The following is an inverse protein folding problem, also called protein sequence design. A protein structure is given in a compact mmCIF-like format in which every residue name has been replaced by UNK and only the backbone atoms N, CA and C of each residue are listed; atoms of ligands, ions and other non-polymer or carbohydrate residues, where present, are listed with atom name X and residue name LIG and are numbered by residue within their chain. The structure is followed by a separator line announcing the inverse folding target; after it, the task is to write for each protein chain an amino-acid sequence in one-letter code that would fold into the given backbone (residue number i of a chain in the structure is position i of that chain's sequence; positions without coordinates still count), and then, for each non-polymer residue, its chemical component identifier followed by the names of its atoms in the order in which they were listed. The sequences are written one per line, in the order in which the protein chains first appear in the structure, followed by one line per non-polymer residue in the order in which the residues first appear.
data_IF_952796085595
#
_entry.id   IF_952796085595
#
_cell.length_a   1.000
_cell.length_b   1.000
_cell.length_c   1.000
_cell.angle_alpha   90.00
_cell.angle_beta   90.00
_cell.angle_gamma   90.00
#
_symmetry.space_group_name_H-M   'P 1'
#
loop_
_entity.id
_entity.type
_entity.pdbx_description
1 polymer ?
#
# COMPACT_ATOMS: atom_id res chain seq x y z
N UNK A 1 -5.29 34.11 -4.09
CA UNK A 1 -7.01 33.80 -4.13
C UNK A 1 -7.29 33.02 -5.30
N UNK A 2 -7.44 31.97 -5.44
CA UNK A 2 -7.75 31.21 -6.64
C UNK A 2 -9.55 31.35 -6.77
N UNK A 3 -9.35 31.66 -8.09
CA UNK A 3 -10.77 32.20 -8.73
C UNK A 3 -11.57 30.65 -8.22
N UNK A 4 -13.07 31.09 -7.72
CA UNK A 4 -14.09 30.18 -7.65
C UNK A 4 -14.46 29.54 -9.10
N UNK A 5 -14.42 30.22 -9.83
CA UNK A 5 -14.18 29.61 -11.55
C UNK A 5 -13.56 28.80 -11.89
N UNK A 6 -12.20 28.96 -11.46
CA UNK A 6 -11.41 28.02 -11.87
C UNK A 6 -11.53 25.84 -11.23
N UNK A 7 -11.79 26.14 -10.26
CA UNK A 7 -12.53 24.53 -9.40
C UNK A 7 -13.35 24.19 -10.21
N UNK A 8 -14.48 25.37 -10.38
CA UNK A 8 -16.05 24.56 -11.20
C UNK A 8 -15.95 23.76 -12.12
N UNK A 9 -14.56 24.82 -12.83
CA UNK A 9 -14.43 24.27 -14.57
C UNK A 9 -13.82 23.03 -14.39
N UNK A 10 -12.28 23.38 -13.46
CA UNK A 10 -12.07 21.79 -13.35
C UNK A 10 -12.80 20.36 -13.02
N UNK A 11 -13.37 20.71 -12.08
CA UNK A 11 -14.61 19.98 -11.67
C UNK A 11 -15.67 19.33 -13.01
N UNK A 12 -15.58 20.16 -13.87
CA UNK A 12 -16.63 19.49 -14.67
C UNK A 12 -15.78 18.62 -16.03
N UNK A 13 -14.62 19.80 -16.02
CA UNK A 13 -13.48 18.91 -17.41
C UNK A 13 -13.20 17.45 -16.64
N UNK A 14 -13.00 17.44 -15.32
CA UNK A 14 -12.74 15.65 -14.69
C UNK A 14 -13.70 15.36 -14.95
N UNK A 15 -15.43 15.60 -14.84
CA UNK A 15 -16.19 14.85 -15.08
C UNK A 15 -16.62 14.01 -16.63
N UNK A 16 -15.95 14.84 -17.67
CA UNK A 16 -16.01 14.65 -19.27
C UNK A 16 -14.45 13.72 -19.25
N UNK A 17 -13.82 14.36 -18.95
CA UNK A 17 -12.76 13.33 -18.64
C UNK A 17 -13.10 11.87 -18.34
N UNK A 18 -13.44 11.57 -17.46
CA UNK A 18 -14.04 10.20 -17.01
C UNK A 18 -15.12 9.14 -17.34
N UNK A 19 -15.48 10.24 -18.32
CA UNK A 19 -16.49 9.58 -19.28
C UNK A 19 -15.94 9.41 -20.59
N UNK A 20 -15.26 10.05 -20.94
CA UNK A 20 -14.37 9.67 -22.38
C UNK A 20 -13.48 8.99 -21.83
N UNK A 21 -12.62 8.55 -20.84
CA UNK A 21 -12.14 7.32 -20.46
C UNK A 21 -12.96 6.29 -19.99
N UNK A 22 -14.02 5.83 -19.87
CA UNK A 22 -14.75 4.75 -19.45
C UNK A 22 -15.31 4.34 -21.17
N UNK A 23 -16.04 5.91 -21.92
CA UNK A 23 -16.04 5.24 -23.29
C UNK A 23 -14.94 4.23 -24.08
N UNK A 24 -13.56 4.84 -23.43
CA UNK A 24 -12.69 4.43 -24.29
C UNK A 24 -12.21 3.33 -23.90
N UNK A 25 -12.04 2.99 -22.90
CA UNK A 25 -12.11 1.36 -22.08
C UNK A 25 -12.89 0.63 -22.87
N UNK A 26 -13.81 0.91 -22.74
CA UNK A 26 -15.35 -0.18 -22.95
C UNK A 26 -14.70 -0.37 -25.08
N UNK A 27 -14.69 0.71 -25.57
CA UNK A 27 -14.49 0.71 -27.11
C UNK A 27 -12.61 -0.02 -27.08
N UNK A 28 -12.23 -0.11 -26.01
CA UNK A 28 -10.78 -1.20 -26.31
C UNK A 28 -11.20 -2.74 -25.93
N UNK A 29 -12.42 -3.08 -24.85
CA UNK A 29 -12.72 -4.22 -24.86
C UNK A 29 -13.33 -4.64 -25.89
N UNK A 30 -14.23 -3.78 -26.65
CA UNK A 30 -15.30 -3.98 -27.84
C UNK A 30 -15.37 -2.90 -28.74
N UNK A 31 -14.33 -3.43 -29.79
CA UNK A 31 -14.31 -2.75 -30.67
C UNK A 31 -14.89 -2.94 -31.90
N UNK A 32 -16.17 -4.03 -31.79
CA UNK A 32 -16.63 -4.21 -32.55
C UNK A 32 -18.11 -4.24 -32.37
N UNK A 33 -19.56 -3.56 -32.75
CA UNK A 33 -21.15 -4.09 -33.42
C UNK A 33 -21.42 -5.22 -33.09
N UNK A 34 -21.60 -6.00 -32.19
CA UNK A 34 -22.31 -7.48 -32.42
C UNK A 34 -23.00 -7.55 -33.23
N UNK A 35 -23.84 -6.89 -33.66
CA UNK A 35 -25.10 -6.41 -34.64
C UNK A 35 -25.42 -5.44 -35.94
N UNK A 36 -25.88 -5.85 -37.15
CA UNK A 36 -26.31 -4.78 -38.18
C UNK A 36 -26.74 -3.97 -37.87
N UNK A 37 -26.84 -3.58 -36.84
CA UNK A 37 -27.37 -1.89 -36.57
C UNK A 37 -26.39 -1.12 -35.73
N UNK A 38 -26.37 0.05 -36.73
CA UNK A 38 -25.07 1.28 -36.48
C UNK A 38 -24.56 1.89 -35.03
N UNK A 39 -23.35 1.45 -34.62
CA UNK A 39 -22.48 2.38 -34.04
C UNK A 39 -22.73 1.64 -32.50
N UNK A 40 -21.77 1.60 -31.97
CA UNK A 40 -21.10 1.01 -30.63
C UNK A 40 -21.67 2.15 -30.01
N UNK A 41 -22.62 2.10 -28.98
CA UNK A 41 -23.08 3.06 -27.95
C UNK A 41 -21.82 3.76 -27.55
N UNK A 42 -20.39 3.45 -27.32
CA UNK A 42 -19.39 3.81 -26.82
C UNK A 42 -18.57 4.90 -28.11
N UNK A 43 -18.99 4.44 -28.96
CA UNK A 43 -18.68 4.98 -30.27
C UNK A 43 -19.42 6.19 -30.20
N UNK A 44 -20.36 6.31 -30.06
CA UNK A 44 -21.77 7.42 -30.28
C UNK A 44 -21.45 8.35 -29.28
N UNK A 45 -20.94 8.15 -27.59
CA UNK A 45 -20.51 8.60 -27.08
C UNK A 45 -19.65 9.21 -26.78
N UNK A 46 -18.23 8.74 -27.24
CA UNK A 46 -17.13 9.80 -27.68
C UNK A 46 -17.11 10.48 -28.80
N UNK A 47 -17.56 10.66 -30.05
CA UNK A 47 -17.96 11.43 -30.43
C UNK A 47 -19.11 12.72 -30.10
N UNK A 48 -19.98 12.47 -29.32
CA UNK A 48 -21.07 13.54 -28.45
C UNK A 48 -20.06 14.00 -27.06
N UNK A 49 -19.24 13.11 -26.52
CA UNK A 49 -18.15 14.24 -25.75
C UNK A 49 -17.22 14.82 -26.40
N UNK A 50 -16.68 14.27 -27.68
CA UNK A 50 -15.40 15.35 -28.35
C UNK A 50 -15.93 16.59 -28.43
N UNK A 51 -17.28 16.46 -28.94
CA UNK A 51 -17.55 18.23 -29.65
C UNK A 51 -18.34 18.76 -28.74
N UNK A 52 -18.53 18.35 -27.02
CA UNK A 52 -18.63 18.96 -26.15
C UNK A 52 -17.17 19.26 -25.20
N UNK A 53 -16.08 18.48 -25.45
CA UNK A 53 -14.68 18.71 -24.66
C UNK A 53 -13.60 19.82 -25.74
N UNK A 54 -14.22 19.65 -27.13
CA UNK A 54 -13.29 20.51 -28.30
C UNK A 54 -12.97 22.13 -27.51
N UNK A 55 -14.08 22.91 -26.97
CA UNK A 55 -13.91 24.07 -26.25
C UNK A 55 -13.41 23.52 -25.27
N UNK A 56 -12.89 22.96 -24.61
CA UNK A 56 -12.18 22.86 -23.23
C UNK A 56 -10.71 22.37 -23.32
N UNK A 57 -10.52 21.04 -24.48
CA UNK A 57 -9.44 20.34 -24.38
C UNK A 57 -8.24 21.79 -25.18
N UNK A 58 -9.31 22.48 -25.62
CA UNK A 58 -8.41 23.74 -27.02
C UNK A 58 -7.06 24.66 -26.00
N UNK A 59 -8.14 24.99 -24.63
CA UNK A 59 -7.42 25.79 -23.63
C UNK A 59 -6.35 25.10 -22.77
N UNK A 60 -6.25 23.79 -22.56
CA UNK A 60 -4.65 23.19 -22.22
C UNK A 60 -4.33 22.81 -23.10
N UNK A 61 -2.90 22.98 -23.07
CA UNK A 61 -1.84 23.09 -24.01
C UNK A 61 -1.44 21.00 -23.55
N UNK A 62 -1.73 20.44 -22.11
CA UNK A 62 -1.23 19.18 -22.14
C UNK A 62 -2.63 18.44 -22.38
N UNK A 63 -3.75 18.98 -23.36
CA UNK A 63 -4.85 18.42 -23.68
C UNK A 63 -4.55 18.29 -25.03
N UNK A 64 -3.43 18.85 -25.67
CA UNK A 64 -3.46 18.93 -27.34
C UNK A 64 -3.31 17.27 -28.12
N UNK A 65 -2.61 16.71 -27.73
CA UNK A 65 -2.37 15.31 -27.82
C UNK A 65 -4.26 14.36 -27.99
N UNK A 66 -4.30 14.81 -26.88
CA UNK A 66 -5.79 13.96 -26.88
C UNK A 66 -6.48 14.23 -27.53
N UNK A 67 -6.83 15.83 -27.92
CA UNK A 67 -7.67 15.92 -29.48
C UNK A 67 -6.99 15.63 -30.70
N UNK A 68 -6.02 15.18 -30.51
CA UNK A 68 -5.07 14.26 -31.99
C UNK A 68 -5.56 13.07 -32.41
N UNK A 69 -5.92 12.61 -30.50
CA UNK A 69 -6.15 11.02 -30.44
C UNK A 69 -7.97 10.89 -30.82
N UNK A 70 -8.25 12.20 -30.54
CA UNK A 70 -9.83 12.06 -30.48
C UNK A 70 -10.41 12.02 -32.20
N UNK A 71 -9.83 13.25 -32.96
CA UNK A 71 -9.82 13.25 -34.50
C UNK A 71 -9.16 12.07 -35.24
N UNK A 72 -8.39 11.57 -35.12
CA UNK A 72 -7.69 9.81 -35.16
C UNK A 72 -8.78 9.08 -35.26
N UNK A 73 -9.27 9.13 -34.15
CA UNK A 73 -10.56 7.98 -33.68
C UNK A 73 -11.57 7.79 -34.71
N UNK A 74 -11.91 9.76 -34.88
CA UNK A 74 -13.33 9.66 -35.66
C UNK A 74 -12.88 9.40 -36.77
N UNK A 75 -11.70 9.86 -37.86
CA UNK A 75 -11.12 9.48 -38.94
C UNK A 75 -10.93 7.83 -39.81
N UNK A 76 -10.75 7.12 -38.10
CA UNK A 76 -10.48 5.77 -38.03
C UNK A 76 -12.33 4.86 -38.43
N UNK A 77 -13.24 5.80 -37.55
CA UNK A 77 -14.62 5.28 -37.49
C UNK A 77 -15.09 5.94 -39.01
N UNK A 78 -15.17 6.72 -39.84
CA UNK A 78 -15.67 7.53 -40.53
C UNK A 78 -15.06 6.27 -42.16
N UNK A 79 -13.56 5.74 -41.95
CA UNK A 79 -13.07 4.59 -43.02
C UNK A 79 -13.36 3.72 -42.86
N UNK A 80 -14.19 2.97 -41.25
CA UNK A 80 -14.62 1.36 -41.02
C UNK A 80 -16.20 1.81 -41.81
N UNK A 81 -16.77 2.99 -41.50
CA UNK A 81 -18.04 2.69 -41.77
C UNK A 81 -18.41 2.89 -43.55
N UNK A 82 -17.34 3.69 -44.75
CA UNK A 82 -17.31 3.32 -45.87
C UNK A 82 -16.74 2.11 -46.19
N UNK A 83 -15.92 1.54 -45.26
CA UNK A 83 -15.60 -0.12 -46.15
C UNK A 83 -16.44 -1.66 -45.59
N UNK A 84 -17.71 -1.23 -45.91
CA UNK A 84 -19.11 -1.77 -45.41
C UNK A 84 -19.18 -2.73 -46.61
N UNK A 85 -18.62 -3.12 -47.71
CA UNK A 85 -18.72 -3.68 -48.71
C UNK A 85 -18.14 -5.07 -48.45
N UNK A 86 -19.00 -6.05 -49.13
CA UNK A 86 -18.46 -7.55 -48.76
C UNK A 86 -17.40 -8.33 -49.66
N UNK A 87 -16.07 -7.67 -49.88
CA UNK A 87 -15.00 -8.10 -50.32
C UNK A 87 -13.79 -8.30 -49.39
N UNK A 88 -13.04 -9.46 -49.60
CA UNK A 88 -11.77 -10.10 -49.05
C UNK A 88 -11.05 -8.48 -48.35
N UNK A 89 -10.90 -7.71 -49.05
CA UNK A 89 -9.97 -6.24 -48.96
C UNK A 89 -10.72 -5.96 -47.70
N UNK A 90 -12.42 -5.99 -47.90
CA UNK A 90 -12.63 -4.84 -46.72
C UNK A 90 -12.66 -5.63 -45.34
N UNK A 91 -12.47 -6.93 -45.81
CA UNK A 91 -12.74 -7.77 -44.34
C UNK A 91 -11.33 -7.51 -43.50
N UNK A 92 -9.82 -7.55 -44.63
CA UNK A 92 -8.82 -6.75 -43.78
C UNK A 92 -8.44 -5.87 -43.33
N UNK A 93 -9.07 -4.84 -44.37
CA UNK A 93 -9.28 -3.42 -43.66
C UNK A 93 -10.51 -2.87 -42.59
N UNK A 94 -11.16 -4.02 -42.43
CA UNK A 94 -11.97 -3.71 -41.20
C UNK A 94 -11.27 -4.70 -39.74
N UNK A 95 -10.44 -5.62 -39.95
CA UNK A 95 -9.38 -5.88 -38.51
C UNK A 95 -8.39 -4.82 -38.29
N UNK A 96 -7.63 -4.23 -39.43
CA UNK A 96 -6.91 -3.75 -39.19
C UNK A 96 -7.61 -2.39 -38.52
N UNK A 97 -8.19 -1.80 -39.20
CA UNK A 97 -9.15 -0.14 -38.37
C UNK A 97 -9.81 -0.81 -37.36
N UNK A 98 -10.10 -2.15 -36.79
CA UNK A 98 -10.60 -2.53 -35.49
C UNK A 98 -9.61 -2.17 -34.57
N UNK A 99 -8.39 -3.34 -34.92
CA UNK A 99 -7.03 -3.40 -33.95
C UNK A 99 -6.43 -1.66 -33.84
N UNK A 100 -6.59 -0.73 -34.95
CA UNK A 100 -6.15 1.08 -34.88
C UNK A 100 -6.87 1.20 -33.96
N UNK A 101 -8.22 1.14 -34.16
CA UNK A 101 -9.55 1.80 -32.97
C UNK A 101 -9.12 1.98 -31.79
N UNK A 102 -9.20 0.00 -31.49
CA UNK A 102 -9.03 -0.55 -30.21
C UNK A 102 -7.25 0.01 -29.67
N UNK A 103 -6.10 0.62 -30.35
CA UNK A 103 -5.13 1.30 -30.07
C UNK A 103 -5.34 2.91 -30.00
N UNK A 104 -5.70 3.31 -30.72
CA UNK A 104 -5.93 4.95 -30.26
C UNK A 104 -6.88 4.74 -29.05
N UNK A 105 -8.22 4.35 -29.00
CA UNK A 105 -8.63 4.58 -27.57
C UNK A 105 -7.90 4.37 -26.21
N UNK A 106 -7.07 2.76 -26.52
CA UNK A 106 -5.84 2.80 -25.24
C UNK A 106 -5.15 4.09 -25.38
N UNK A 107 -4.96 4.87 -26.33
CA UNK A 107 -3.90 6.26 -26.04
C UNK A 107 -4.46 7.14 -25.53
N UNK A 108 -5.92 7.28 -25.84
CA UNK A 108 -6.91 8.22 -25.17
C UNK A 108 -7.01 8.09 -23.62
N UNK A 109 -7.16 6.58 -23.33
CA UNK A 109 -7.68 6.63 -21.74
C UNK A 109 -6.15 6.70 -20.94
N UNK A 110 -5.23 6.34 -21.72
CA UNK A 110 -3.75 7.04 -21.25
C UNK A 110 -3.41 8.49 -20.87
N UNK A 111 -3.97 9.05 -22.33
CA UNK A 111 -3.32 10.66 -22.01
C UNK A 111 -4.67 10.74 -21.03
N UNK A 112 -5.54 10.65 -21.09
CA UNK A 112 -6.90 10.96 -19.95
C UNK A 112 -6.30 10.77 -18.54
N UNK A 113 -5.60 9.48 -18.54
CA UNK A 113 -5.54 9.35 -16.80
C UNK A 113 -3.77 9.67 -16.63
N UNK A 114 -3.21 10.29 -17.65
CA UNK A 114 -2.39 11.13 -17.10
C UNK A 114 -2.89 12.54 -16.63
N UNK A 115 -3.32 13.00 -17.31
CA UNK A 115 -4.06 14.33 -16.96
C UNK A 115 -4.74 14.46 -15.53
N UNK A 116 -5.53 13.53 -15.05
CA UNK A 116 -5.97 13.18 -13.89
C UNK A 116 -4.86 12.93 -13.00
N UNK A 117 -4.07 12.20 -13.17
CA UNK A 117 -2.26 12.19 -12.40
C UNK A 117 -1.82 13.18 -11.91
N UNK A 118 -1.75 13.87 -13.01
CA UNK A 118 -1.28 15.23 -12.86
C UNK A 118 -1.75 16.36 -12.01
N UNK A 119 -3.21 16.34 -12.47
CA UNK A 119 -4.18 17.36 -11.75
C UNK A 119 -3.93 16.87 -10.41
N UNK A 120 -4.42 15.67 -9.82
CA UNK A 120 -4.55 15.01 -8.84
C UNK A 120 -3.09 15.34 -7.65
N UNK A 121 -2.07 14.80 -8.66
CA UNK A 121 -0.69 15.72 -7.56
C UNK A 121 -0.87 16.93 -7.49
N UNK A 122 -0.92 17.96 -8.59
CA UNK A 122 -0.89 19.04 -8.29
C UNK A 122 -2.03 19.66 -7.13
N UNK A 123 -3.12 19.37 -7.53
CA UNK A 123 -3.97 19.84 -6.24
C UNK A 123 -3.75 19.20 -4.79
N UNK A 124 -3.07 18.05 -4.35
CA UNK A 124 -2.66 17.59 -3.50
C UNK A 124 -1.58 18.27 -2.87
N UNK A 125 -0.77 18.70 -3.87
CA UNK A 125 1.11 19.33 -3.35
C UNK A 125 0.33 21.11 -3.13
N UNK A 126 -0.85 21.30 -3.64
CA UNK A 126 -1.19 22.78 -2.96
C UNK A 126 -1.74 22.42 -2.07
N UNK A 127 -3.07 21.52 -1.62
CA UNK A 127 -3.07 21.16 -0.70
C UNK A 127 -2.06 21.02 0.88
N UNK A 128 -0.90 20.12 0.43
CA UNK A 128 -0.26 19.98 1.92
C UNK A 128 0.62 21.30 1.98
N UNK A 129 0.92 22.37 0.95
CA UNK A 129 1.90 23.29 1.64
C UNK A 129 1.39 24.60 1.84
N UNK A 130 -0.17 24.28 1.66
CA UNK A 130 -0.61 25.76 2.44
C UNK A 130 -1.45 25.37 3.64
N UNK A 131 -1.21 24.61 4.87
CA UNK A 131 -1.88 24.45 6.09
C UNK A 131 -2.87 25.24 6.18
N UNK A 132 -3.23 26.30 6.20
CA UNK A 132 -3.96 27.73 6.68
C UNK A 132 -5.47 27.80 5.56
N UNK A 133 -5.22 27.34 4.58
CA UNK A 133 -6.56 27.22 3.70
C UNK A 133 -7.20 26.53 3.53
N UNK A 134 -7.53 25.29 4.26
CA UNK A 134 -7.94 23.79 3.84
C UNK A 134 -8.65 23.44 5.38
N UNK A 135 -9.95 24.33 5.53
CA UNK A 135 -10.64 24.72 6.16
C UNK A 135 -10.97 22.68 6.84
N UNK A 136 -11.01 21.90 5.58
CA UNK A 136 -12.08 20.14 5.66
C UNK A 136 -10.59 19.71 6.01
N UNK A 137 -10.23 19.33 6.92
CA UNK A 137 -9.11 18.08 6.94
C UNK A 137 -9.93 16.78 5.99
N UNK A 138 -11.21 16.13 5.97
CA UNK A 138 -11.76 15.56 5.42
C UNK A 138 -11.03 15.67 3.71
N UNK A 139 -11.02 16.73 3.30
CA UNK A 139 -11.02 16.98 1.69
C UNK A 139 -9.45 16.33 1.30
N UNK A 140 -8.80 17.06 2.78
CA UNK A 140 -7.28 16.55 2.52
C UNK A 140 -6.76 15.01 2.66
N UNK A 141 -7.55 14.28 3.42
CA UNK A 141 -7.65 12.93 4.02
C UNK A 141 -8.00 12.32 2.33
N UNK A 142 -9.04 12.56 1.95
CA UNK A 142 -9.60 12.34 0.18
C UNK A 142 -8.38 12.18 -0.49
N UNK A 143 -7.95 13.24 -1.09
CA UNK A 143 -7.18 13.77 -1.89
C UNK A 143 -5.52 12.65 -1.33
N UNK A 144 -5.23 12.64 -0.01
CA UNK A 144 -4.06 11.49 0.28
C UNK A 144 -4.66 9.53 -0.21
N UNK A 145 -5.88 9.51 0.23
CA UNK A 145 -6.53 8.52 0.29
C UNK A 145 -6.65 8.10 -1.64
N UNK A 146 -6.99 8.84 -2.57
CA UNK A 146 -7.49 8.53 -3.61
C UNK A 146 -5.52 8.76 -4.54
N UNK A 147 -4.56 9.10 -3.79
CA UNK A 147 -3.38 9.01 -4.84
C UNK A 147 -2.62 7.77 -4.14
N UNK A 148 -2.99 7.82 -2.77
CA UNK A 148 -2.19 6.20 -2.23
C UNK A 148 -2.83 4.77 -3.55
N UNK A 149 -4.11 4.93 -3.39
CA UNK A 149 -4.82 4.14 -4.53
C UNK A 149 -4.40 4.20 -5.59
N UNK A 150 -3.93 5.20 -6.01
CA UNK A 150 -3.85 5.48 -7.82
C UNK A 150 -2.47 4.59 -7.76
N UNK A 151 -1.05 4.90 -6.71
CA UNK A 151 -0.23 4.33 -6.40
C UNK A 151 -0.32 3.11 -6.57
N UNK A 152 -0.92 2.43 -5.46
CA UNK A 152 -1.35 1.01 -5.30
C UNK A 152 -1.58 0.44 -6.49
N UNK A 153 -2.18 1.05 -7.90
CA UNK A 153 -2.92 0.63 -9.11
C UNK A 153 -1.83 -0.89 -9.80
N UNK A 154 -0.24 -0.27 -9.64
CA UNK A 154 1.30 -0.46 -9.75
C UNK A 154 2.09 0.50 -10.71
N UNK A 155 3.18 0.05 -11.15
CA UNK A 155 3.93 0.86 -11.58
C UNK A 155 3.19 2.05 -13.08
N UNK A 156 3.59 2.88 -13.76
CA UNK A 156 3.40 3.86 -14.30
C UNK A 156 4.54 5.12 -14.18
N UNK A 157 5.55 4.64 -15.42
CA UNK A 157 6.70 5.83 -15.82
C UNK A 157 5.97 7.56 -15.76
N UNK A 158 5.22 7.69 -16.40
CA UNK A 158 4.62 8.92 -16.48
C UNK A 158 4.69 9.52 -14.66
N UNK A 159 3.49 8.76 -14.13
CA UNK A 159 3.07 9.07 -12.83
C UNK A 159 4.81 8.94 -12.12
N UNK A 160 5.35 8.49 -12.03
CA UNK A 160 6.81 8.24 -11.12
C UNK A 160 7.37 10.06 -11.45
N UNK A 161 7.47 9.59 -13.00
CA UNK A 161 7.91 11.22 -13.82
C UNK A 161 7.32 12.54 -12.71
N UNK A 162 6.17 12.65 -12.66
CA UNK A 162 5.27 13.45 -11.95
C UNK A 162 5.48 13.68 -10.13
N UNK A 163 5.30 12.61 -10.03
CA UNK A 163 5.66 12.09 -8.66
C UNK A 163 7.24 12.90 -8.10
N UNK A 164 7.88 12.37 -8.93
CA UNK A 164 9.54 12.86 -8.49
C UNK A 164 9.19 14.78 -9.07
N UNK A 165 8.82 14.83 -9.97
CA UNK A 165 8.86 16.63 -10.60
C UNK A 165 7.85 17.75 -8.80
N UNK A 166 6.33 16.98 -8.29
CA UNK A 166 6.16 17.26 -7.29
C UNK A 166 6.87 17.58 -6.39
N UNK A 167 7.82 16.32 -6.01
CA UNK A 167 8.88 16.14 -5.07
C UNK A 167 7.70 15.97 -3.54
N UNK A 168 6.83 15.26 -3.90
CA UNK A 168 5.98 14.84 -3.32
C UNK A 168 5.97 14.39 -1.59
N UNK A 169 6.77 13.10 -1.97
CA UNK A 169 7.47 12.28 -1.05
C UNK A 169 8.03 13.30 0.51
N UNK A 170 9.19 13.95 -0.47
CA UNK A 170 9.86 15.02 0.75
C UNK A 170 8.91 15.84 1.79
N UNK A 171 7.83 16.12 1.10
CA UNK A 171 6.89 17.10 1.91
C UNK A 171 6.07 16.07 2.41
N UNK A 172 5.64 15.23 1.66
CA UNK A 172 4.97 14.04 3.10
C UNK A 172 5.36 13.49 4.00
N UNK A 173 7.33 13.65 4.16
CA UNK A 173 8.09 13.20 4.80
C UNK A 173 8.41 14.22 6.59
N UNK A 174 8.44 15.70 5.35
CA UNK A 174 8.19 17.02 6.46
C UNK A 174 7.06 16.84 7.48
N UNK A 175 5.74 16.18 6.92
CA UNK A 175 4.60 15.99 7.95
C UNK A 175 4.62 15.68 8.65
N UNK A 176 5.19 14.31 8.25
CA UNK A 176 5.15 13.42 9.53
C UNK A 176 6.59 13.81 10.75
N UNK A 177 7.55 13.81 10.11
CA UNK A 177 8.36 14.31 11.00
C UNK A 177 8.72 15.63 11.69
N UNK A 178 7.61 16.16 11.78
CA UNK A 178 7.65 17.61 12.29
C UNK A 178 7.32 17.30 13.85
N UNK A 179 7.97 17.59 14.66
CA UNK A 179 7.58 16.97 15.69
C UNK A 179 6.59 18.44 16.73
N UNK A 180 6.98 19.75 15.88
CA UNK A 180 6.68 20.79 16.38
C UNK A 180 4.96 21.62 15.21
N UNK A 181 4.83 20.95 14.45
CA UNK A 181 4.06 21.23 14.16
C UNK A 181 2.73 20.50 14.37
N UNK A 182 1.43 21.54 15.18
CA UNK A 182 0.31 21.73 15.67
C UNK A 182 -0.51 21.38 14.59
N UNK A 183 0.02 22.04 13.22
CA UNK A 183 -0.50 22.38 12.40
C UNK A 183 -1.68 21.13 11.56
N UNK A 184 -0.71 20.20 11.56
CA UNK A 184 -1.23 18.83 11.22
C UNK A 184 -1.94 18.16 12.40
N UNK A 185 -2.56 17.12 11.77
CA UNK A 185 -3.52 16.56 12.76
C UNK A 185 -2.90 15.11 12.90
N UNK A 186 -2.91 14.50 13.82
CA UNK A 186 -2.28 12.88 13.86
C UNK A 186 -3.03 12.06 12.68
N UNK A 187 -4.25 12.34 12.23
CA UNK A 187 -4.89 11.43 10.95
C UNK A 187 -4.48 12.22 10.30
N UNK A 188 -3.91 13.14 9.53
CA UNK A 188 -3.02 13.39 8.06
C UNK A 188 -2.13 12.86 8.40
N UNK A 189 -0.72 12.66 9.20
CA UNK A 189 0.40 12.31 9.65
C UNK A 189 0.36 10.95 9.18
N UNK A 190 -0.75 10.22 9.81
CA UNK A 190 -0.87 8.34 9.51
C UNK A 190 -1.03 8.05 8.61
N UNK A 191 -2.29 9.03 7.70
CA UNK A 191 -2.44 9.20 6.16
C UNK A 191 -1.00 9.13 5.03
N UNK A 192 -0.49 10.06 5.34
CA UNK A 192 0.65 10.12 4.73
C UNK A 192 1.63 8.99 5.23
N UNK A 193 1.92 8.73 5.92
CA UNK A 193 2.69 7.28 6.48
C UNK A 193 2.21 6.27 5.22
N UNK A 194 0.96 5.82 5.17
CA UNK A 194 0.45 5.21 4.48
C UNK A 194 0.46 5.68 2.75
N UNK A 195 0.90 6.69 2.26
CA UNK A 195 1.13 7.19 0.82
C UNK A 195 2.49 7.06 0.37
N UNK A 196 3.42 7.14 1.55
CA UNK A 196 4.70 6.79 1.89
C UNK A 196 5.05 5.06 1.54
N UNK A 197 4.15 4.34 2.02
CA UNK A 197 4.67 3.06 2.19
C UNK A 197 3.86 2.65 0.52
N UNK A 198 3.03 3.13 0.32
CA UNK A 198 2.41 2.71 -1.34
C UNK A 198 3.27 3.14 -2.23
N UNK A 199 4.01 4.73 -2.05
CA UNK A 199 5.22 5.05 -3.02
C UNK A 199 6.60 3.95 -3.08
N UNK A 200 6.83 3.79 -1.73
CA UNK A 200 7.80 2.82 -1.68
C UNK A 200 7.39 1.07 -2.82
N UNK A 201 6.26 0.68 -2.61
CA UNK A 201 6.03 -0.69 -3.17
C UNK A 201 6.08 -0.11 -4.49
N UNK A 202 5.54 1.38 -4.89
CA UNK A 202 5.18 1.39 -6.43
C UNK A 202 6.43 1.27 -7.33
N UNK A 203 7.67 1.82 -6.54
CA UNK A 203 9.22 1.75 -7.36
C UNK A 203 10.03 1.47 -6.03
N UNK A 204 10.51 0.84 -5.19
CA UNK A 204 11.56 0.44 -4.37
C UNK A 204 12.62 1.01 -4.63
N UNK A 205 13.09 1.01 -5.77
CA UNK A 205 14.83 1.26 -6.05
C UNK A 205 14.66 3.15 -5.90
N UNK A 206 13.93 3.80 -6.27
CA UNK A 206 13.78 5.32 -6.32
C UNK A 206 13.43 5.81 -4.58
N UNK A 207 12.57 5.12 -4.15
CA UNK A 207 12.02 5.68 -2.97
C UNK A 207 13.13 5.44 -1.71
N UNK A 208 13.65 4.26 -1.57
CA UNK A 208 13.91 3.51 -0.57
C UNK A 208 14.97 4.32 -0.09
N UNK A 209 15.96 5.41 -0.77
CA UNK A 209 17.55 5.70 -0.52
C UNK A 209 16.97 7.16 0.64
N UNK A 210 15.79 7.73 0.16
CA UNK A 210 15.15 8.80 1.10
C UNK A 210 14.57 8.50 2.20
N UNK A 211 14.26 7.49 2.40
CA UNK A 211 13.25 6.76 3.40
C UNK A 211 14.09 6.43 4.87
N UNK A 212 15.63 6.05 3.99
CA UNK A 212 16.47 5.18 4.91
C UNK A 212 17.23 6.30 5.84
N UNK A 213 17.94 7.51 4.90
CA UNK A 213 18.16 8.43 5.11
C UNK A 213 17.67 9.56 5.93
N UNK A 214 16.52 9.36 6.23
CA UNK A 214 15.66 10.32 6.93
C UNK A 214 15.06 10.16 8.01
N UNK A 215 14.37 10.98 8.96
CA UNK A 215 13.69 10.36 10.53
C UNK A 215 12.39 9.87 10.59
N UNK A 216 12.43 9.62 9.44
CA UNK A 216 10.66 8.71 9.60
C UNK A 216 10.67 7.40 10.36
N UNK A 217 11.22 6.64 10.44
CA UNK A 217 11.11 5.74 11.86
C UNK A 217 11.08 6.12 12.52
N UNK A 218 11.72 6.97 13.51
CA UNK A 218 11.89 7.79 14.36
C UNK A 218 10.29 8.37 14.89
N UNK A 219 9.77 9.25 13.83
CA UNK A 219 8.56 9.48 14.11
C UNK A 219 7.44 8.69 13.52
N UNK A 220 7.60 7.79 12.81
CA UNK A 220 6.56 6.68 12.88
C UNK A 220 6.45 5.86 14.29
N UNK A 221 7.41 5.67 15.06
CA UNK A 221 7.67 5.11 16.03
C UNK A 221 7.07 5.87 16.81
N UNK A 222 7.24 7.44 17.17
CA UNK A 222 7.17 8.67 18.10
C UNK A 222 5.71 8.39 18.21
N UNK A 223 4.65 8.53 17.41
CA UNK A 223 3.53 8.51 16.98
C UNK A 223 2.84 7.66 17.76
N UNK A 224 3.36 6.90 18.07
CA UNK A 224 2.17 5.56 18.62
C UNK A 224 0.93 5.20 18.48
N UNK A 225 0.53 5.30 17.38
CA UNK A 225 -0.77 4.71 16.62
C UNK A 225 -0.50 3.25 15.87
N UNK A 226 -2.02 2.79 16.26
CA UNK A 226 -2.11 1.77 15.30
C UNK A 226 -1.70 1.50 13.88
N UNK A 227 -1.95 3.09 13.69
CA UNK A 227 -1.86 3.22 11.31
C UNK A 227 -0.55 3.14 11.73
N UNK A 228 0.35 4.22 12.28
CA UNK A 228 1.72 4.65 12.35
C UNK A 228 2.53 3.05 12.40
N UNK A 229 2.06 2.04 13.39
CA UNK A 229 3.14 0.95 13.29
C UNK A 229 2.28 -0.06 12.46
N UNK A 230 1.42 0.20 12.16
CA UNK A 230 1.27 -1.10 10.26
C UNK A 230 1.70 -0.71 9.25
N UNK A 231 1.76 1.24 9.28
CA UNK A 231 2.89 1.73 8.32
C UNK A 231 4.49 1.06 8.54
N UNK A 232 5.21 1.44 9.61
CA UNK A 232 6.52 0.92 10.28
C UNK A 232 6.79 -1.02 9.61
N UNK A 233 5.72 -1.72 10.15
CA UNK A 233 5.35 -3.41 9.57
C UNK A 233 5.64 -3.16 8.47
N UNK A 234 4.33 -2.96 7.71
CA UNK A 234 4.42 -2.42 5.57
C UNK A 234 6.03 -2.14 5.43
N UNK A 235 6.53 -1.25 5.86
CA UNK A 235 7.75 -0.08 5.64
C UNK A 235 8.99 -1.72 5.55
N UNK A 236 9.22 -2.09 6.73
CA UNK A 236 9.79 -3.37 7.35
C UNK A 236 9.75 -5.18 5.89
N UNK A 237 8.79 -5.25 5.52
CA UNK A 237 8.37 -6.06 4.77
C UNK A 237 8.80 -5.78 3.11
N UNK A 238 8.53 -4.15 2.33
CA UNK A 238 8.85 -3.82 1.78
C UNK A 238 10.35 -2.99 1.35
N UNK A 239 11.11 -3.15 2.76
CA UNK A 239 12.21 -2.48 2.33
C UNK A 239 13.38 -3.83 2.71
N UNK A 240 13.20 -4.73 4.16
CA UNK A 240 13.48 -5.63 4.35
C UNK A 240 15.24 -5.59 5.15
N UNK A 241 16.10 -6.21 5.21
CA UNK A 241 17.16 -5.91 6.70
C UNK A 241 17.66 -4.37 6.41
N UNK A 242 17.72 -3.88 4.94
CA UNK A 242 18.27 -2.18 5.07
C UNK A 242 17.92 -1.20 6.19
N UNK A 243 16.26 -1.79 5.93
CA UNK A 243 15.41 -1.02 7.28
C UNK A 243 15.90 -1.28 8.52
N UNK A 244 15.73 -2.35 8.60
CA UNK A 244 16.00 -3.60 10.30
C UNK A 244 16.85 -2.95 10.68
N UNK A 245 18.07 -2.40 10.16
CA UNK A 245 19.27 -2.05 10.37
C UNK A 245 19.23 -0.69 10.83
N UNK A 246 18.64 0.05 10.01
CA UNK A 246 18.33 1.63 10.43
C UNK A 246 17.26 1.57 11.91
N UNK A 247 16.19 0.45 11.96
CA UNK A 247 15.80 0.59 13.12
C UNK A 247 16.68 0.36 14.34
N UNK A 248 17.90 -0.55 14.08
CA UNK A 248 18.41 -0.82 15.56
C UNK A 248 19.68 0.28 15.51
N UNK A 249 20.03 0.92 14.48
CA UNK A 249 20.81 1.85 14.76
C UNK A 249 20.49 3.60 15.29
N UNK A 250 19.32 3.46 14.97
CA UNK A 250 18.77 4.47 15.97
C UNK A 250 18.06 4.31 17.32
N UNK A 251 18.33 3.51 17.39
CA UNK A 251 17.95 2.34 18.66
C UNK A 251 16.19 2.65 18.96
N UNK A 252 15.33 2.40 17.96
CA UNK A 252 14.36 2.67 18.44
C UNK A 252 13.27 0.90 18.37
N UNK A 253 14.38 -0.29 18.76
CA UNK A 253 13.95 -1.67 18.99
C UNK A 253 13.33 -1.54 20.33
N UNK A 254 14.20 -1.23 21.47
CA UNK A 254 12.95 -0.51 22.84
C UNK A 254 11.85 -0.40 22.60
N UNK A 255 11.84 0.43 21.81
CA UNK A 255 10.54 1.78 21.75
C UNK A 255 9.24 0.19 21.37
N UNK A 256 9.70 -0.24 20.13
CA UNK A 256 8.64 -1.60 19.48
C UNK A 256 8.35 -2.26 20.24
N UNK A 257 9.28 -2.84 21.25
CA UNK A 257 9.22 -3.95 22.11
C UNK A 257 8.15 -3.53 23.32
N UNK A 258 8.18 -2.25 23.73
CA UNK A 258 7.46 -1.61 24.97
C UNK A 258 6.20 -1.33 24.37
N UNK A 259 5.56 -1.73 22.58
CA UNK A 259 4.04 -1.36 22.20
C UNK A 259 3.70 -3.23 22.81
N UNK A 260 4.12 -3.57 23.19
CA UNK A 260 3.48 -5.06 23.94
C UNK A 260 3.01 -5.00 24.97
N UNK A 261 3.49 -3.51 25.82
CA UNK A 261 2.62 -3.58 27.47
C UNK A 261 1.44 -2.57 27.01
N UNK A 262 0.78 -2.35 25.55
CA UNK A 262 -0.12 -1.05 25.58
C UNK A 262 -1.65 -2.18 25.94
N UNK A 263 -1.86 -1.11 26.33
CA UNK A 263 -3.60 -1.27 26.51
C UNK A 263 -4.50 -1.97 25.55
N UNK A 264 -3.97 -0.84 24.11
CA UNK A 264 -4.70 -1.11 22.57
C UNK A 264 -4.33 -2.31 22.08
N UNK A 265 -4.87 -3.28 21.91
CA UNK A 265 -4.89 -4.78 21.13
C UNK A 265 -4.66 -4.53 19.82
N UNK A 266 -5.15 -4.04 19.42
CA UNK A 266 -4.13 -3.56 17.72
C UNK A 266 -2.76 -3.39 17.81
N UNK A 267 -2.47 -2.32 18.70
CA UNK A 267 -1.24 -1.55 19.04
C UNK A 267 -0.49 -2.85 19.06
N UNK A 268 -1.13 -3.57 20.21
CA UNK A 268 0.30 -5.27 20.64
C UNK A 268 0.51 -6.32 19.71
N UNK A 269 -1.13 -6.66 18.47
CA UNK A 269 -0.85 -6.85 17.85
C UNK A 269 0.36 -6.76 16.53
N UNK A 270 0.01 -5.59 16.24
CA UNK A 270 0.62 -4.99 15.24
C UNK A 270 2.33 -5.00 15.50
N UNK A 271 2.91 -4.50 16.84
CA UNK A 271 4.13 -4.65 17.49
C UNK A 271 4.62 -6.04 17.90
N UNK A 272 3.96 -7.44 17.70
CA UNK A 272 4.19 -8.32 17.64
C UNK A 272 4.77 -8.72 16.16
N UNK A 273 3.44 -8.13 14.87
CA UNK A 273 4.00 -8.34 13.94
C UNK A 273 5.37 -7.65 13.50
N UNK A 274 5.30 -6.32 13.72
CA UNK A 274 6.96 -5.99 13.40
C UNK A 274 8.36 -6.56 14.37
N UNK A 275 7.85 -6.90 15.53
CA UNK A 275 8.81 -8.01 15.80
C UNK A 275 9.08 -9.71 15.04
N UNK A 276 7.95 -9.98 14.92
CA UNK A 276 8.40 -11.36 13.66
C UNK A 276 8.46 -10.83 12.49
N UNK A 277 8.75 -9.91 12.28
CA UNK A 277 9.57 -9.41 10.74
C UNK A 277 11.06 -8.74 11.27
N UNK A 278 11.45 -8.23 12.18
CA UNK A 278 12.77 -8.17 12.37
C UNK A 278 13.08 -9.03 12.58
N UNK A 279 12.41 -10.03 13.25
CA UNK A 279 13.35 -11.67 13.48
C UNK A 279 13.52 -11.96 11.90
N UNK A 280 12.45 -11.93 11.41
CA UNK A 280 12.99 -12.47 9.78
C UNK A 280 13.94 -11.96 9.11
N UNK A 281 14.21 -10.37 9.08
CA UNK A 281 14.80 -9.59 8.15
C UNK A 281 16.27 -9.00 8.63
N UNK A 282 16.33 -9.22 10.00
CA UNK A 282 16.96 -8.51 10.94
C UNK A 282 18.45 -9.11 11.04
N UNK A 283 19.85 -8.48 11.06
CA UNK A 283 21.29 -9.23 11.30
C UNK A 283 21.38 -9.25 12.87
N UNK A 284 22.32 -9.84 12.84
CA UNK A 284 23.02 -10.07 14.08
C UNK A 284 22.61 -9.26 15.13
N UNK A 285 23.14 -7.90 14.84
CA UNK A 285 23.04 -7.12 16.33
C UNK A 285 20.94 -6.56 16.00
N UNK A 286 20.61 -6.49 15.62
CA UNK A 286 18.98 -6.48 15.43
C UNK A 286 18.58 -7.32 16.57
N UNK A 287 18.95 -8.53 16.36
CA UNK A 287 18.21 -9.86 17.21
C UNK A 287 19.47 -9.83 18.59
N UNK A 288 20.15 -9.32 18.90
CA UNK A 288 21.02 -9.17 19.54
C UNK A 288 19.72 -8.15 20.81
N UNK A 289 20.10 -6.99 20.21
CA UNK A 289 19.87 -6.20 20.86
C UNK A 289 17.98 -6.34 21.22
N UNK A 290 17.29 -6.88 20.39
CA UNK A 290 15.65 -7.81 20.95
C UNK A 290 15.89 -7.96 21.99
N UNK A 291 17.21 -9.22 22.40
CA UNK A 291 16.70 -10.31 23.41
C UNK A 291 17.78 -9.55 24.54
N UNK A 292 18.42 -8.38 24.14
CA UNK A 292 19.38 -7.68 25.55
C UNK A 292 18.08 -6.71 26.11
N UNK A 293 17.26 -6.13 25.55
CA UNK A 293 15.83 -5.90 26.21
C UNK A 293 14.79 -6.59 26.44
N UNK A 294 14.73 -7.73 26.91
CA UNK A 294 14.24 -8.91 27.46
C UNK A 294 13.25 -8.74 26.53
N UNK A 295 13.40 -9.04 25.65
CA UNK A 295 12.19 -9.66 24.27
C UNK A 295 11.36 -10.81 24.80
N UNK A 296 12.24 -12.46 25.05
CA UNK A 296 11.57 -13.61 25.06
C UNK A 296 10.76 -13.57 26.47
N UNK A 297 11.14 -12.54 27.38
CA UNK A 297 10.49 -12.41 28.81
C UNK A 297 9.38 -12.08 28.54
N UNK A 298 9.10 -11.24 27.80
CA UNK A 298 7.34 -10.04 27.84
C UNK A 298 7.11 -11.27 27.07
N UNK A 299 7.26 -12.31 25.41
CA UNK A 299 6.90 -13.02 25.23
C UNK A 299 5.79 -13.84 25.97
N UNK A 300 6.79 -14.76 26.75
CA UNK A 300 6.28 -15.57 27.77
C UNK A 300 5.30 -15.27 28.64
N UNK A 301 5.31 -13.55 29.30
CA UNK A 301 4.47 -13.23 29.85
C UNK A 301 3.33 -12.65 29.41
N UNK A 302 2.97 -12.37 27.70
CA UNK A 302 1.94 -11.95 27.31
C UNK A 302 1.11 -13.50 26.73
N UNK A 303 2.35 -14.41 26.22
CA UNK A 303 1.66 -15.90 26.22
C UNK A 303 0.72 -16.61 27.38
N UNK A 304 1.08 -16.36 28.63
CA UNK A 304 0.52 -16.35 30.00
C UNK A 304 -0.67 -15.79 29.95
N UNK A 305 -0.67 -14.59 29.82
CA UNK A 305 -1.89 -13.69 29.66
C UNK A 305 -2.71 -14.28 28.98
N UNK A 306 -2.53 -14.33 27.79
CA UNK A 306 -3.75 -14.67 26.61
C UNK A 306 -4.19 -16.00 26.80
N UNK A 307 -3.59 -17.04 27.34
CA UNK A 307 -4.13 -18.33 27.89
C UNK A 307 -4.88 -18.56 29.30
N UNK A 308 -4.25 -17.48 30.28
CA UNK A 308 -4.51 -17.36 31.43
C UNK A 308 -5.90 -17.19 31.43
N UNK A 309 -6.22 -16.03 30.58
CA UNK A 309 -7.84 -15.20 30.84
C UNK A 309 -9.08 -16.19 30.80
N UNK A 310 -8.39 -17.20 30.01
CA UNK A 310 -10.30 -18.37 29.01
C UNK A 310 -9.84 -19.52 28.77
N UNK A 311 -8.73 -20.25 29.99
CA UNK A 311 -8.98 -21.45 30.31
C UNK A 311 -10.35 -22.10 30.56
N UNK A 312 -11.25 -20.95 30.56
CA UNK A 312 -12.92 -21.62 31.18
C UNK A 312 -13.75 -21.34 29.46
N UNK A 313 -13.32 -20.96 28.47
CA UNK A 313 -13.70 -21.01 27.36
C UNK A 313 -12.94 -21.90 26.19
N UNK A 314 -12.08 -22.45 26.55
CA UNK A 314 -11.42 -23.25 25.37
C UNK A 314 -11.92 -24.74 25.62
N UNK A 315 -12.33 -25.06 26.87
CA UNK A 315 -13.28 -26.21 26.97
C UNK A 315 -14.70 -25.85 25.77
N UNK A 316 -15.25 -25.07 25.37
CA UNK A 316 -16.23 -25.09 24.35
C UNK A 316 -16.13 -25.42 22.95
N UNK A 317 -14.76 -25.82 22.12
CA UNK A 317 -14.43 -26.16 21.19
C UNK A 317 -14.77 -27.49 21.22
N UNK A 318 -15.85 -27.88 21.30
CA UNK A 318 -16.43 -29.20 20.63
C UNK A 318 -16.12 -29.41 19.09
N UNK A 319 -15.59 -30.66 19.47
CA UNK A 319 -14.86 -32.00 18.37
C UNK A 319 -15.50 -31.74 16.67
N UNK A 320 -16.22 -30.78 16.70
CA UNK A 320 -16.45 -30.45 14.80
C UNK A 320 -15.20 -30.47 14.15
N UNK A 321 -15.20 -31.50 12.78
CA UNK A 321 -14.30 -31.67 11.82
C UNK A 321 -14.10 -30.27 11.15
N UNK A 322 -13.60 -29.15 11.70
CA UNK A 322 -12.85 -28.01 10.63
C UNK A 322 -11.58 -28.73 10.61
N UNK A 323 -11.04 -28.34 9.16
CA UNK A 323 -9.62 -28.70 9.02
C UNK A 323 -9.00 -27.84 9.98
N UNK A 324 -7.51 -27.98 10.54
CA UNK A 324 -6.26 -27.56 11.48
C UNK A 324 -6.55 -26.61 11.11
N UNK A 325 -6.26 -25.53 9.61
CA UNK A 325 -5.83 -24.60 9.27
C UNK A 325 -7.56 -23.59 9.32
N UNK A 326 -8.27 -23.77 9.64
CA UNK A 326 -9.43 -23.20 9.94
C UNK A 326 -9.84 -22.96 11.56
N UNK A 327 -9.07 -24.06 12.14
CA UNK A 327 -8.96 -24.15 14.05
C UNK A 327 -7.89 -22.95 14.22
N UNK A 328 -6.87 -22.82 13.21
CA UNK A 328 -5.53 -22.21 13.61
C UNK A 328 -6.04 -20.40 13.64
N UNK A 329 -6.45 -20.35 12.78
CA UNK A 329 -7.02 -19.26 12.28
C UNK A 329 -8.40 -18.40 13.44
N UNK A 330 -9.07 -19.32 13.37
CA UNK A 330 -9.83 -19.02 14.49
C UNK A 330 -9.29 -18.37 15.78
N UNK A 331 -7.99 -19.48 16.06
CA UNK A 331 -8.03 -20.12 17.33
C UNK A 331 -6.73 -18.78 17.47
N UNK A 332 -6.08 -18.18 16.13
CA UNK A 332 -5.38 -16.59 16.44
C UNK A 332 -6.21 -15.60 16.16
N UNK A 333 -7.26 -15.78 15.93
CA UNK A 333 -7.80 -14.17 16.13
C UNK A 333 -8.72 -14.48 17.15
N UNK A 334 -8.70 -15.55 18.68
CA UNK A 334 -9.20 -15.41 19.72
C UNK A 334 -7.62 -15.14 20.76
N UNK A 335 -6.94 -15.64 20.46
CA UNK A 335 -5.57 -15.71 20.91
C UNK A 335 -4.43 -14.91 19.86
N UNK A 336 -4.40 -13.94 19.86
CA UNK A 336 -3.19 -13.32 19.05
C UNK A 336 -2.04 -13.50 19.38
N UNK A 337 -1.73 -13.99 20.74
CA UNK A 337 0.23 -13.96 21.57
C UNK A 337 -0.31 -15.56 22.02
N UNK A 338 -1.01 -16.77 21.25
CA UNK A 338 -1.17 -18.09 21.23
C UNK A 338 0.36 -18.18 20.86
N UNK A 339 1.12 -19.03 21.76
CA UNK A 339 2.49 -19.28 21.06
C UNK A 339 3.76 -18.68 20.06
N UNK A 340 3.68 -17.43 20.30
CA UNK A 340 4.36 -16.18 20.22
C UNK A 340 6.18 -16.16 20.24
N UNK A 341 6.68 -16.84 21.16
CA UNK A 341 7.68 -17.42 21.34
C UNK A 341 8.16 -18.21 19.94
N UNK A 342 7.59 -19.60 19.63
CA UNK A 342 7.57 -20.25 19.06
C UNK A 342 7.37 -19.54 17.68
N UNK A 343 6.51 -18.94 17.50
CA UNK A 343 6.16 -17.69 16.37
C UNK A 343 7.67 -16.76 15.99
N UNK A 344 7.89 -16.51 17.10
CA UNK A 344 8.91 -15.85 16.60
C UNK A 344 10.40 -16.28 16.03
N UNK A 345 10.68 -17.40 17.07
CA UNK A 345 11.98 -18.66 16.61
C UNK A 345 11.89 -19.00 16.18
N UNK A 346 10.55 -19.34 15.01
CA UNK A 346 10.28 -20.17 13.45
C UNK A 346 11.14 -18.40 12.84
N UNK A 347 10.40 -17.68 12.98
CA UNK A 347 10.81 -16.20 11.93
C UNK A 347 12.15 -16.35 12.21
N UNK A 348 13.13 -16.37 12.91
CA UNK A 348 14.61 -16.42 12.85
C UNK A 348 15.02 -17.24 12.49
N UNK A 349 14.67 -18.53 12.42
CA UNK A 349 15.10 -20.06 11.94
C UNK A 349 14.91 -20.07 10.17
N UNK A 350 13.93 -19.49 9.45
CA UNK A 350 13.31 -19.27 8.00
C UNK A 350 14.19 -17.84 7.88
N UNK A 351 14.37 -16.87 8.48
CA UNK A 351 14.34 -15.36 7.90
C UNK A 351 15.82 -15.72 7.17
N UNK A 352 15.74 -14.30 6.72
CA UNK A 352 16.82 -14.22 5.34
C UNK A 352 17.96 -13.36 6.12
N UNK A 353 18.13 -13.10 7.69
CA UNK A 353 18.84 -11.75 8.01
C UNK A 353 20.04 -12.75 8.75
N UNK A 354 20.35 -13.99 9.38
CA UNK A 354 21.07 -14.58 9.96
C UNK A 354 21.52 -16.15 8.79
N UNK A 355 22.86 -15.93 9.00
CA UNK A 355 23.69 -16.90 9.10
C UNK A 355 23.25 -18.15 10.03
N UNK A 356 23.51 -19.79 9.25
CA UNK A 356 22.97 -20.84 9.99
C UNK A 356 23.39 -21.13 11.38
N UNK A 357 24.95 -20.73 11.32
CA UNK A 357 25.36 -20.56 12.60
C UNK A 357 24.84 -19.79 14.02
N UNK A 358 24.37 -18.50 13.52
CA UNK A 358 23.67 -17.45 14.31
C UNK A 358 22.78 -17.97 14.58
N UNK A 359 21.57 -18.58 13.97
CA UNK A 359 20.14 -19.13 13.76
C UNK A 359 20.16 -20.63 15.30
N UNK A 360 21.28 -21.10 15.09
CA UNK A 360 21.41 -22.18 16.01
C UNK A 360 21.98 -21.53 17.56
N UNK A 361 22.87 -20.58 17.35
CA UNK A 361 23.30 -19.96 19.17
C UNK A 361 21.92 -19.37 19.45
N UNK A 362 21.31 -18.26 18.61
CA UNK A 362 20.44 -17.33 18.97
C UNK A 362 19.28 -18.42 19.30
N UNK A 363 18.70 -19.54 18.71
CA UNK A 363 17.58 -20.68 19.31
C UNK A 363 17.88 -21.53 20.68
N UNK A 364 19.21 -21.62 20.90
CA UNK A 364 20.00 -21.72 22.50
C UNK A 364 19.59 -20.73 23.09
N UNK A 365 19.83 -19.37 23.08
CA UNK A 365 19.63 -18.19 23.59
C UNK A 365 18.06 -18.19 23.95
N UNK A 366 17.47 -18.47 23.47
CA UNK A 366 15.89 -18.53 23.23
C UNK A 366 15.75 -19.52 24.59
N UNK A 367 15.91 -20.51 23.92
CA UNK A 367 15.91 -21.80 25.16
C UNK A 367 15.97 -21.42 26.53
N UNK A 368 17.19 -20.84 26.54
CA UNK A 368 17.48 -20.67 27.88
C UNK A 368 16.96 -19.59 28.60
N UNK A 369 16.83 -18.39 27.94
CA UNK A 369 15.77 -17.32 28.85
C UNK A 369 14.04 -17.57 28.48
N UNK A 370 13.82 -18.62 28.25
CA UNK A 370 12.45 -18.80 28.21
C UNK A 370 12.32 -19.93 29.58
N UNK A 371 13.10 -20.71 29.74
CA UNK A 371 13.31 -21.59 31.09
C UNK A 371 13.48 -20.12 32.53
N UNK A 372 14.36 -19.09 32.30
CA UNK A 372 14.65 -18.14 33.41
C UNK A 372 13.01 -17.30 33.34
N UNK A 373 12.17 -17.09 32.58
CA UNK A 373 11.40 -16.62 32.03
C UNK A 373 9.72 -16.87 32.70
N UNK A 374 9.92 -18.61 32.38
CA UNK A 374 8.71 -19.11 32.73
C UNK A 374 8.86 -19.21 34.61
N UNK A 375 7.33 -19.58 34.98
CA UNK A 375 7.03 -19.41 36.51
C UNK A 375 6.88 -20.72 36.95
N UNK A 376 6.82 -21.68 36.25
CA UNK A 376 6.95 -23.29 36.61
C UNK A 376 7.95 -24.28 35.48
N UNK A 377 8.35 -25.19 35.89
CA UNK A 377 8.87 -26.07 34.88
C UNK A 377 7.65 -26.63 33.70
N UNK A 378 6.34 -26.49 34.28
CA UNK A 378 5.48 -27.42 33.31
C UNK A 378 5.60 -26.47 32.04
N UNK A 379 5.02 -25.36 32.52
CA UNK A 379 5.07 -23.85 31.44
C UNK A 379 6.56 -23.57 30.62
N UNK A 380 8.00 -23.94 31.10
CA UNK A 380 9.02 -24.17 30.66
C UNK A 380 8.77 -25.08 29.45
N UNK A 381 8.43 -26.49 29.98
CA UNK A 381 8.72 -27.51 28.91
C UNK A 381 7.80 -27.53 27.69
N UNK A 382 6.44 -26.85 28.13
CA UNK A 382 5.44 -26.40 26.83
C UNK A 382 5.76 -25.89 25.92
N UNK A 383 6.54 -24.55 26.17
CA UNK A 383 6.63 -23.67 25.59
C UNK A 383 8.08 -23.97 24.74
N UNK A 384 9.25 -24.33 25.33
CA UNK A 384 10.08 -25.65 25.17
C UNK A 384 10.06 -26.21 23.82
N UNK A 385 8.96 -27.20 24.33
CA UNK A 385 8.33 -28.27 23.43
C UNK A 385 8.17 -27.67 22.01
N UNK A 386 7.11 -26.29 21.84
CA UNK A 386 6.45 -25.45 20.77
C UNK A 386 7.81 -25.35 20.04
N UNK A 387 8.68 -24.34 20.50
CA UNK A 387 10.09 -23.90 19.93
C UNK A 387 10.76 -24.85 19.38
N UNK A 388 10.81 -25.80 20.01
CA UNK A 388 11.50 -27.34 19.42
C UNK A 388 11.03 -28.27 18.28
N UNK A 389 9.56 -28.32 17.91
CA UNK A 389 8.26 -28.83 17.34
C UNK A 389 8.23 -27.94 16.15
N UNK A 390 7.58 -26.10 16.26
CA UNK A 390 7.46 -25.63 15.39
C UNK A 390 8.73 -25.67 14.26
N UNK A 391 9.56 -25.29 14.89
CA UNK A 391 10.93 -25.28 13.95
C UNK A 391 11.47 -26.08 13.21
N UNK A 392 10.99 -27.60 13.27
CA UNK A 392 11.44 -28.32 12.58
C UNK A 392 11.19 -28.52 11.68
N UNK A 393 12.21 -28.49 10.50
CA UNK A 393 11.85 -28.74 9.08
C UNK A 393 10.67 -29.70 8.17
#
# INVERSE_FOLDING_TARGET
MENPSSKEEISRVLKVLEALKQASHDLQLHPTPKSTDSNSPAIKALLELETESDTILSKDPNLSTLSQHLTSLRTLIESLQESRGYSFRNFLNRRVSTHSISRVAGSIESEIQAWIDRESIESLTAALKEPGKNENEEVLVSLLTQFENRVSQGFNRELQDLVLKSKILYILENIICDPNNNNWSKRIKEQCGFVVAALIRFNKDVFVGQVLMGPLIHALVSMASWKSIRVLCSLIKLIKSPLVDEIESNGEIPKIICFLDYKDLQIRVLAMECILEIGYFGRKEAIEAMLKEGLIKKLVELQRLDLGSDLIDISNFDEEKESEKIKEKKVLERFPFAGCVAKFAVQLEVGEGLRQREKRAFKQEILERVKEASVSDAEAATIVAEVLWGSSP
#
